data_IF_986835657005
#
_entry.id   IF_986835657005
#
_cell.length_a   1.000
_cell.length_b   1.000
_cell.length_c   1.000
_cell.angle_alpha   90.00
_cell.angle_beta   90.00
_cell.angle_gamma   90.00
#
_symmetry.space_group_name_H-M   'P 1'
#
loop_
_entity.id
_entity.type
_entity.pdbx_description
1 polymer ?
#
# COMPACT_ATOMS: atom_id res chain seq x y z
N UNK A 1 -43.67 5.88 10.08
CA UNK A 1 -42.48 6.88 9.03
C UNK A 1 -40.99 6.64 10.12
N UNK A 2 -40.22 5.04 9.53
CA UNK A 2 -38.97 4.89 9.62
C UNK A 2 -38.21 6.30 9.10
N UNK A 3 -37.73 6.80 10.27
CA UNK A 3 -36.80 8.13 10.23
C UNK A 3 -35.59 7.65 9.38
N UNK A 4 -35.20 7.91 8.65
CA UNK A 4 -33.55 7.61 7.40
C UNK A 4 -32.54 8.23 9.04
N UNK A 5 -31.84 6.64 8.98
CA UNK A 5 -30.42 7.45 9.62
C UNK A 5 -29.69 8.05 9.00
N UNK A 6 -29.39 9.75 9.26
CA UNK A 6 -28.67 10.34 8.79
C UNK A 6 -27.39 9.88 8.57
N UNK A 7 -26.71 9.86 6.93
CA UNK A 7 -25.35 9.24 7.17
C UNK A 7 -24.58 10.39 7.81
N UNK A 8 -23.62 10.00 8.60
CA UNK A 8 -22.62 10.70 9.21
C UNK A 8 -20.99 10.26 8.19
N UNK A 9 -21.24 11.72 7.65
CA UNK A 9 -19.71 11.30 6.89
C UNK A 9 -18.51 11.90 7.60
N UNK A 10 -18.36 12.28 9.05
CA UNK A 10 -17.20 12.51 9.76
C UNK A 10 -16.32 11.69 9.78
N UNK A 11 -16.37 10.26 10.09
CA UNK A 11 -15.44 9.59 10.08
C UNK A 11 -14.58 9.17 8.73
N UNK A 12 -15.35 9.39 7.52
CA UNK A 12 -14.49 9.14 6.09
C UNK A 12 -13.85 10.42 5.88
N UNK A 13 -14.00 11.89 6.32
CA UNK A 13 -12.69 12.75 6.73
C UNK A 13 -11.77 12.44 7.15
N UNK A 14 -11.83 11.97 8.58
CA UNK A 14 -10.93 11.92 9.70
C UNK A 14 -10.51 10.91 9.09
N UNK A 15 -10.39 9.70 8.34
CA UNK A 15 -9.81 8.60 7.77
C UNK A 15 -9.14 9.13 6.69
N UNK A 16 -9.46 9.89 5.72
CA UNK A 16 -8.92 10.21 4.14
C UNK A 16 -7.83 11.37 4.88
N UNK A 17 -8.06 12.18 6.18
CA UNK A 17 -6.62 13.18 6.78
C UNK A 17 -5.74 12.39 6.93
N UNK A 18 -5.96 11.34 8.24
CA UNK A 18 -5.20 10.15 8.71
C UNK A 18 -4.45 9.48 7.30
N UNK A 19 -5.37 8.66 6.52
CA UNK A 19 -4.16 8.37 5.61
C UNK A 19 -3.21 9.17 4.36
N UNK A 20 -3.95 10.52 4.14
CA UNK A 20 -2.82 11.81 3.40
C UNK A 20 -1.68 11.62 4.28
N UNK A 21 -1.50 12.13 5.72
CA UNK A 21 -0.57 12.34 6.35
C UNK A 21 0.08 11.21 6.70
N UNK A 22 -0.29 9.98 6.38
CA UNK A 22 0.98 8.80 6.54
C UNK A 22 1.56 8.85 5.65
N UNK A 23 0.91 9.29 4.09
CA UNK A 23 1.50 9.37 2.58
C UNK A 23 2.43 10.57 2.72
N UNK A 24 2.62 11.04 3.35
CA UNK A 24 3.53 12.39 3.53
C UNK A 24 4.94 12.18 3.55
N UNK A 25 5.38 10.71 3.92
CA UNK A 25 7.01 10.55 3.63
C UNK A 25 6.88 10.12 1.80
N UNK A 26 6.16 9.88 1.69
CA UNK A 26 6.64 9.25 -0.06
C UNK A 26 5.95 10.75 -0.78
N UNK A 27 6.29 11.58 -0.24
CA UNK A 27 5.96 13.03 -1.43
C UNK A 27 7.57 13.56 -1.50
N UNK A 28 8.66 13.15 -0.71
CA UNK A 28 10.25 13.64 -0.93
C UNK A 28 10.63 12.70 -2.22
N UNK A 29 11.78 13.24 -2.62
CA UNK A 29 11.95 12.94 -4.20
C UNK A 29 13.05 11.35 -3.69
N UNK A 30 12.60 10.46 -4.73
CA UNK A 30 13.18 9.84 -4.52
C UNK A 30 12.57 8.26 -3.48
N UNK A 31 12.68 7.13 -3.52
CA UNK A 31 12.03 6.03 -2.43
C UNK A 31 12.53 6.28 -1.04
N UNK A 32 11.87 6.01 0.15
CA UNK A 32 11.80 6.12 1.14
C UNK A 32 12.76 5.01 1.98
N UNK A 33 13.78 5.51 3.18
CA UNK A 33 14.70 4.35 3.35
C UNK A 33 14.29 3.21 4.07
N UNK A 34 14.08 2.07 3.74
CA UNK A 34 13.59 0.88 4.59
C UNK A 34 14.61 -0.28 3.88
N UNK A 35 14.44 -1.18 5.39
CA UNK A 35 15.27 -2.84 5.30
C UNK A 35 15.36 -3.20 4.18
N UNK A 36 14.23 -3.83 3.45
CA UNK A 36 13.51 -4.12 2.15
C UNK A 36 13.20 -2.69 1.03
N UNK A 37 13.85 -2.49 0.40
CA UNK A 37 13.70 -1.18 -0.63
C UNK A 37 13.69 -1.97 -2.23
N UNK A 38 13.28 -3.33 -2.07
CA UNK A 38 13.17 -3.91 -3.55
C UNK A 38 12.20 -3.71 -4.13
N UNK A 39 10.81 -2.82 -3.82
CA UNK A 39 8.95 -2.86 -3.97
C UNK A 39 9.36 -2.10 -5.45
N UNK A 40 10.45 -1.17 -5.70
CA UNK A 40 10.10 -0.25 -7.03
C UNK A 40 11.19 -1.47 -7.76
N UNK A 41 12.10 -2.22 -7.97
CA UNK A 41 12.22 -3.34 -8.70
C UNK A 41 11.53 -4.15 -9.16
N UNK A 42 10.06 -4.78 -8.03
CA UNK A 42 9.11 -5.70 -8.06
C UNK A 42 8.13 -4.81 -8.83
N UNK A 43 8.05 -3.80 -9.22
CA UNK A 43 7.00 -3.62 -9.62
C UNK A 43 7.10 -3.10 -11.20
N UNK A 44 8.68 -2.77 -11.47
CA UNK A 44 9.83 -2.59 -12.40
C UNK A 44 9.43 -4.25 -13.23
N UNK A 45 9.58 -5.65 -12.64
CA UNK A 45 9.49 -6.66 -13.09
C UNK A 45 8.40 -7.14 -13.52
N UNK A 46 7.21 -6.38 -12.33
CA UNK A 46 5.62 -6.87 -12.77
C UNK A 46 5.62 -5.80 -13.68
N UNK A 47 5.48 -5.15 -14.73
CA UNK A 47 5.57 -3.79 -15.61
C UNK A 47 6.33 -4.81 -16.68
N UNK A 48 7.08 -5.56 -16.98
CA UNK A 48 8.25 -6.38 -18.19
C UNK A 48 7.26 -7.70 -18.36
N UNK A 49 7.37 -8.05 -16.66
CA UNK A 49 6.27 -9.75 -17.27
C UNK A 49 5.18 -9.29 -17.91
N UNK A 50 4.29 -8.59 -17.59
CA UNK A 50 2.79 -8.10 -18.35
C UNK A 50 3.20 -7.71 -19.64
N UNK A 51 4.28 -7.02 -19.86
CA UNK A 51 4.18 -6.28 -21.27
C UNK A 51 4.45 -7.62 -21.70
N UNK A 52 5.44 -8.59 -21.93
CA UNK A 52 5.64 -9.59 -22.77
C UNK A 52 4.56 -10.48 -22.18
N UNK A 53 3.33 -10.50 -22.17
CA UNK A 53 1.97 -11.22 -21.90
C UNK A 53 1.98 -12.36 -20.77
N UNK A 54 2.98 -12.64 -20.04
CA UNK A 54 3.11 -13.77 -18.80
C UNK A 54 1.89 -13.16 -17.97
N UNK A 55 0.79 -13.81 -17.92
CA UNK A 55 -0.14 -13.85 -17.09
C UNK A 55 -0.50 -15.42 -16.55
N UNK A 56 -0.84 -15.83 -15.48
CA UNK A 56 -0.25 -15.22 -14.06
C UNK A 56 1.34 -14.82 -14.44
N UNK A 57 1.89 -13.35 -13.74
CA UNK A 57 3.17 -13.44 -13.45
C UNK A 57 3.95 -14.53 -12.46
N UNK A 58 4.62 -14.99 -12.84
CA UNK A 58 5.10 -16.12 -12.03
C UNK A 58 6.86 -16.24 -11.57
N UNK A 59 7.65 -15.91 -12.97
CA UNK A 59 9.31 -15.35 -13.11
C UNK A 59 9.17 -14.20 -13.51
N UNK A 60 10.44 -13.73 -13.50
CA UNK A 60 10.66 -12.03 -13.70
C UNK A 60 12.50 -12.50 -13.93
N UNK A 61 12.74 -11.96 -15.11
CA UNK A 61 13.74 -11.86 -16.14
C UNK A 61 15.56 -11.75 -15.27
N UNK A 62 15.09 -10.00 -14.79
CA UNK A 62 16.01 -9.85 -14.30
C UNK A 62 16.85 -9.67 -13.31
N UNK A 63 15.71 -10.16 -12.32
CA UNK A 63 16.19 -10.54 -10.87
C UNK A 63 17.16 -12.03 -10.83
N UNK A 64 18.06 -12.70 -9.78
CA UNK A 64 18.48 -13.50 -9.77
C UNK A 64 20.05 -13.18 -10.09
N UNK A 65 20.64 -12.37 -10.42
CA UNK A 65 21.67 -11.65 -11.14
C UNK A 65 21.63 -12.05 -12.69
N UNK A 66 20.31 -11.98 -13.20
CA UNK A 66 20.02 -12.28 -15.00
C UNK A 66 19.71 -13.75 -15.06
N UNK A 67 19.37 -14.37 -14.06
CA UNK A 67 19.10 -15.92 -14.32
C UNK A 67 17.60 -16.14 -14.22
N UNK A 68 17.06 -14.89 -14.03
CA UNK A 68 15.63 -14.78 -13.19
C UNK A 68 15.37 -14.99 -12.23
N UNK A 69 15.02 -14.99 -11.73
CA UNK A 69 13.65 -15.04 -10.04
C UNK A 69 11.81 -15.49 -10.05
N UNK A 70 11.75 -16.71 -8.93
CA UNK A 70 10.07 -16.63 -9.31
C UNK A 70 9.24 -16.12 -8.27
N UNK A 71 9.87 -14.60 -7.57
CA UNK A 71 9.44 -13.96 -6.78
C UNK A 71 8.21 -13.82 -6.57
N UNK A 72 6.84 -14.09 -7.81
CA UNK A 72 5.81 -13.65 -7.39
C UNK A 72 5.12 -15.30 -6.67
N UNK A 73 5.47 -16.50 -6.46
CA UNK A 73 5.28 -17.49 -6.52
C UNK A 73 5.29 -17.37 -5.00
N UNK A 74 6.21 -16.94 -4.62
CA UNK A 74 6.47 -16.77 -2.91
C UNK A 74 5.90 -15.37 -2.10
N UNK A 75 5.90 -14.07 -2.82
CA UNK A 75 5.35 -12.53 -2.26
C UNK A 75 3.82 -12.59 -3.07
N UNK A 76 3.18 -11.71 -2.17
CA UNK A 76 1.58 -11.77 -2.81
C UNK A 76 2.11 -10.43 -3.62
N UNK A 77 1.34 -11.32 -5.17
CA UNK A 77 1.55 -10.71 -6.60
C UNK A 77 0.26 -9.03 -6.30
N UNK A 78 -0.76 -9.81 -5.40
CA UNK A 78 -1.55 -8.32 -5.89
C UNK A 78 -1.73 -6.82 -6.01
N UNK A 79 -0.48 -6.70 -4.98
CA UNK A 79 -0.18 -5.12 -5.20
C UNK A 79 0.29 -4.68 -6.23
N UNK A 80 1.58 -5.79 -6.47
CA UNK A 80 2.16 -5.83 -7.99
C UNK A 80 1.72 -5.54 -8.91
N UNK A 81 0.31 -6.55 -9.02
CA UNK A 81 -0.23 -5.97 -10.57
C UNK A 81 -0.54 -4.72 -10.32
N UNK A 82 -1.08 -4.13 -9.18
CA UNK A 82 -2.12 -2.70 -9.31
C UNK A 82 -0.56 -1.63 -9.54
N UNK A 83 0.76 -2.28 -9.19
CA UNK A 83 1.92 -0.84 -9.24
C UNK A 83 2.47 -1.54 -10.96
N UNK A 84 2.20 -2.61 -11.16
CA UNK A 84 2.49 -3.50 -12.85
C UNK A 84 1.53 -2.95 -13.89
N UNK A 85 0.38 -2.45 -13.94
CA UNK A 85 -0.29 -1.59 -14.75
C UNK A 85 -0.82 -0.36 -14.84
N UNK A 86 -0.60 0.34 -13.79
CA UNK A 86 0.09 1.76 -13.45
C UNK A 86 0.98 2.04 -14.18
N UNK A 87 2.21 1.13 -14.20
CA UNK A 87 3.49 1.65 -14.87
C UNK A 87 3.29 1.10 -16.28
N UNK A 88 2.81 0.12 -16.76
CA UNK A 88 2.86 -0.09 -18.33
C UNK A 88 1.19 1.10 -18.82
N UNK A 89 0.70 2.00 -17.98
CA UNK A 89 0.15 3.07 -18.63
C UNK A 89 0.83 3.96 -19.11
N UNK A 90 2.15 3.95 -18.58
CA UNK A 90 3.32 5.24 -19.01
C UNK A 90 3.85 6.37 -17.90
N UNK A 91 3.30 5.39 -16.50
CA UNK A 91 3.56 6.17 -15.58
C UNK A 91 4.81 6.01 -15.19
N UNK A 92 5.65 6.37 -14.32
CA UNK A 92 6.84 6.30 -13.90
C UNK A 92 7.17 5.09 -12.96
N UNK A 93 8.01 4.31 -12.98
CA UNK A 93 8.40 3.13 -11.66
C UNK A 93 7.99 3.33 -10.67
N UNK A 94 8.84 4.41 -9.87
CA UNK A 94 8.82 4.61 -8.92
C UNK A 94 8.03 5.94 -8.49
N UNK A 95 6.89 6.37 -9.55
CA UNK A 95 5.53 6.92 -9.00
C UNK A 95 4.72 5.90 -8.70
N UNK A 96 4.78 4.98 -9.35
CA UNK A 96 3.78 3.91 -9.51
C UNK A 96 3.85 3.20 -8.52
N UNK A 97 5.33 3.08 -7.96
CA UNK A 97 5.27 2.12 -6.18
C UNK A 97 4.72 2.92 -5.44
N UNK A 98 4.86 4.15 -5.39
CA UNK A 98 4.06 5.11 -4.26
C UNK A 98 2.91 5.00 -4.28
N UNK A 99 2.31 5.17 -5.71
CA UNK A 99 0.56 5.11 -6.02
C UNK A 99 -0.30 3.62 -5.35
N UNK A 100 0.80 2.56 -5.59
CA UNK A 100 0.44 0.99 -5.23
C UNK A 100 0.77 1.08 -3.76
N UNK A 101 1.33 1.66 -2.78
CA UNK A 101 1.48 1.83 -1.51
C UNK A 101 0.38 2.56 -0.88
N UNK A 102 0.64 4.03 -1.59
CA UNK A 102 -0.99 4.25 -0.81
C UNK A 102 -2.27 4.14 -1.30
N UNK A 103 -2.44 3.18 -2.60
CA UNK A 103 -3.52 2.62 -2.41
C UNK A 103 -4.01 1.32 -1.32
N UNK A 104 -2.86 0.68 -1.12
CA UNK A 104 -2.53 -0.15 -0.17
C UNK A 104 -3.18 0.02 1.08
N UNK A 105 -2.77 1.66 2.07
CA UNK A 105 -2.75 2.21 2.65
C UNK A 105 -4.44 2.86 3.17
N UNK A 106 -4.94 3.35 1.83
CA UNK A 106 -6.15 3.93 2.10
C UNK A 106 -6.97 2.40 1.57
N UNK A 107 -6.82 1.53 0.97
CA UNK A 107 -7.77 0.55 0.99
C UNK A 107 -7.53 -0.21 2.03
N UNK A 108 -6.75 -0.65 2.83
CA UNK A 108 -6.82 -1.14 4.46
C UNK A 108 -7.54 -0.12 5.43
N UNK A 109 -7.56 1.06 5.27
CA UNK A 109 -7.61 2.35 6.24
C UNK A 109 -9.16 1.62 5.93
N UNK A 110 -9.97 1.95 4.60
CA UNK A 110 -11.43 1.67 4.45
C UNK A 110 -11.76 0.12 4.95
N UNK A 111 -11.04 -0.63 4.88
CA UNK A 111 -11.84 -1.87 5.20
C UNK A 111 -12.07 -2.10 6.74
N UNK A 112 -10.97 -1.29 7.52
CA UNK A 112 -11.16 -1.24 8.84
C UNK A 112 -12.28 -0.76 9.26
N UNK A 113 -12.33 0.29 8.03
CA UNK A 113 -13.66 1.37 8.71
C UNK A 113 -14.92 0.13 8.42
N UNK A 114 -15.20 -0.45 7.40
CA UNK A 114 -16.19 -0.74 7.09
C UNK A 114 -16.19 -2.31 8.43
N UNK A 115 -15.63 -3.19 8.91
CA UNK A 115 -15.19 -3.68 9.44
C UNK A 115 -15.85 -3.20 11.33
N UNK A 116 -15.16 -2.28 11.46
CA UNK A 116 -15.34 -1.15 13.07
C UNK A 116 -17.23 -1.15 13.04
N UNK A 117 -17.70 -0.33 11.74
CA UNK A 117 -19.15 -0.19 11.43
C UNK A 117 -19.57 -1.26 11.68
N UNK A 118 -19.39 -2.90 11.30
CA UNK A 118 -20.14 -4.05 11.98
C UNK A 118 -20.26 -4.16 13.19
N UNK A 119 -19.17 -4.56 13.78
CA UNK A 119 -18.75 -4.80 14.70
C UNK A 119 -18.09 -3.69 16.24
N UNK A 120 -17.89 -2.55 16.36
CA UNK A 120 -17.72 -1.51 17.07
C UNK A 120 -18.64 -0.67 17.36
N UNK A 121 -19.55 -0.25 18.50
CA UNK A 121 -20.07 0.70 18.56
C UNK A 121 -19.15 2.20 18.35
N UNK A 122 -19.64 3.45 17.67
CA UNK A 122 -18.75 4.48 16.51
C UNK A 122 -17.38 5.20 18.29
N UNK A 123 -18.07 4.83 19.50
CA UNK A 123 -17.04 5.43 20.68
C UNK A 123 -15.70 4.70 20.76
N UNK A 124 -15.74 3.41 20.20
CA UNK A 124 -13.95 2.17 20.66
C UNK A 124 -13.38 2.92 19.00
N UNK A 125 -13.80 3.18 18.20
CA UNK A 125 -12.72 3.50 17.12
C UNK A 125 -11.99 5.01 16.78
N UNK A 126 -12.36 5.91 17.51
CA UNK A 126 -11.55 6.67 18.05
C UNK A 126 -10.25 6.69 18.73
N UNK A 127 -10.38 5.50 19.72
CA UNK A 127 -9.64 5.12 20.68
C UNK A 127 -8.52 4.13 20.34
N UNK A 128 -9.29 3.80 18.64
CA UNK A 128 -8.00 2.75 18.43
C UNK A 128 -6.85 3.41 16.98
N UNK A 129 -7.89 4.31 16.46
CA UNK A 129 -6.92 5.48 15.44
C UNK A 129 -5.92 6.23 15.96
N UNK A 130 -6.03 6.39 17.58
CA UNK A 130 -5.12 7.08 17.66
C UNK A 130 -3.83 5.77 18.64
N UNK A 131 -3.91 4.79 18.67
CA UNK A 131 -3.04 3.42 19.00
C UNK A 131 -2.49 2.83 18.10
N UNK A 132 -2.38 3.04 17.17
CA UNK A 132 -1.74 2.85 15.79
C UNK A 132 -1.07 3.76 15.63
N UNK A 133 -1.25 5.16 15.52
CA UNK A 133 -0.46 6.38 14.88
C UNK A 133 0.73 6.23 16.30
N UNK A 134 0.71 5.88 17.49
CA UNK A 134 2.03 6.15 18.47
C UNK A 134 2.86 4.98 18.72
N UNK A 135 3.03 4.31 18.30
CA UNK A 135 3.33 2.92 18.50
C UNK A 135 4.66 2.56 17.43
N UNK A 136 5.29 3.84 16.74
CA UNK A 136 6.36 3.75 15.74
C UNK A 136 7.22 4.76 16.11
N UNK A 137 7.65 4.72 17.47
CA UNK A 137 8.68 5.21 18.20
C UNK A 137 10.15 4.01 17.34
N UNK A 138 10.50 3.68 16.18
CA UNK A 138 11.35 2.74 16.29
C UNK A 138 12.43 3.50 16.90
N UNK A 139 13.32 2.82 17.42
CA UNK A 139 14.02 3.54 18.22
C UNK A 139 15.75 3.18 17.46
N UNK A 140 16.24 4.21 17.16
CA UNK A 140 17.85 4.73 16.61
C UNK A 140 18.65 3.72 17.76
N UNK A 141 18.66 2.76 17.63
CA UNK A 141 19.69 2.12 18.06
C UNK A 141 19.86 0.46 17.36
N UNK A 142 21.46 0.40 17.51
CA UNK A 142 22.01 -1.07 16.81
C UNK A 142 22.25 -0.47 14.88
N UNK A 143 23.37 0.26 14.82
CA UNK A 143 25.14 -0.83 14.34
C UNK A 143 24.65 -1.65 14.09
N UNK A 144 24.95 -1.03 12.94
CA UNK A 144 26.21 -1.81 11.84
C UNK A 144 25.84 -0.97 10.40
#
# INVERSE_FOLDING_TARGET
MKFGKLINFWPLIILIIISLLTITPFLHSGFFPVHDDTQVQRVFEMRKALSDGMFPVRWVPDLGYGYGYPVFNFYAPLPYYIGGFIALAGIDVLLATKIMIAGVVFGSSFSMYLLAKEFMHISLFLLFSLGFGNIIRIRNLDIF
#
